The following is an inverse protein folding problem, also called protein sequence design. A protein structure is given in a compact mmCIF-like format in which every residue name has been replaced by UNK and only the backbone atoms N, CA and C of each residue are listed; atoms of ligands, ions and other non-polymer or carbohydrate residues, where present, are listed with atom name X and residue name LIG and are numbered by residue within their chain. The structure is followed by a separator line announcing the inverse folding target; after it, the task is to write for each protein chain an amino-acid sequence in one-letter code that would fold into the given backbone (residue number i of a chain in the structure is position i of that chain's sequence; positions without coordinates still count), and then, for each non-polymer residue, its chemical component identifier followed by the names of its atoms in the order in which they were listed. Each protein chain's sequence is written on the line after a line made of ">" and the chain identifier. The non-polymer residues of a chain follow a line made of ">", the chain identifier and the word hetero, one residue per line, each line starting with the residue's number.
data_IF_448377979069
#
_entry.id   IF_448377979069
#
_cell.length_a   1.000
_cell.length_b   1.000
_cell.length_c   1.000
_cell.angle_alpha   90.00
_cell.angle_beta   90.00
_cell.angle_gamma   90.00
#
_symmetry.space_group_name_H-M   'P 1'
#
loop_
_entity.id
_entity.type
_entity.pdbx_description
1 polymer ?
#
# COMPACT_ATOMS: atom_id res chain seq x y z
N UNK A 1 -34.44 7.48 -1.01
CA UNK A 1 -33.66 8.19 -2.28
C UNK A 1 -32.80 9.26 -1.30
N UNK A 2 -31.45 8.33 -1.31
CA UNK A 2 -30.59 9.37 -0.66
C UNK A 2 -29.46 9.77 -1.35
N UNK A 3 -28.73 10.33 -1.85
CA UNK A 3 -27.92 10.99 -2.49
C UNK A 3 -26.64 10.94 -0.75
N UNK A 4 -25.47 10.30 -1.03
CA UNK A 4 -24.58 10.02 -0.55
C UNK A 4 -23.67 11.04 -1.16
N UNK A 5 -23.16 12.53 -0.43
CA UNK A 5 -22.58 13.39 -1.17
C UNK A 5 -20.82 12.79 -1.12
N UNK A 6 -20.01 12.23 -2.05
CA UNK A 6 -18.62 12.01 -1.58
C UNK A 6 -18.13 13.46 -1.46
N UNK A 7 -17.27 13.48 -0.35
CA UNK A 7 -16.83 15.41 -0.57
C UNK A 7 -15.35 14.50 -0.80
N UNK A 8 -15.10 14.90 -1.55
CA UNK A 8 -13.31 14.94 -2.41
C UNK A 8 -12.77 15.75 -1.79
N UNK A 9 -11.80 15.22 -0.79
CA UNK A 9 -10.63 15.49 0.08
C UNK A 9 -9.53 16.06 -1.02
N UNK A 10 -9.34 17.06 -1.36
CA UNK A 10 -8.17 17.40 -2.38
C UNK A 10 -7.08 18.35 -1.43
N UNK A 11 -6.14 17.40 -0.88
CA UNK A 11 -5.01 17.50 -0.65
C UNK A 11 -4.16 18.77 -1.54
N UNK A 12 -3.73 19.87 -1.53
CA UNK A 12 -2.64 20.70 -2.25
C UNK A 12 -2.02 20.68 -1.03
N UNK A 13 -0.61 20.23 -1.93
CA UNK A 13 0.55 19.99 -0.92
C UNK A 13 1.68 21.35 -1.99
N UNK A 14 1.35 22.51 -1.22
CA UNK A 14 2.30 23.73 -1.82
C UNK A 14 3.40 23.46 -1.27
N UNK A 15 4.41 23.62 -2.05
CA UNK A 15 5.93 23.87 -1.64
C UNK A 15 6.30 25.30 -2.33
N UNK A 16 6.40 26.05 -0.99
CA UNK A 16 6.90 27.27 -1.39
C UNK A 16 8.19 27.47 -0.55
N UNK A 17 9.41 27.37 -2.09
CA UNK A 17 10.45 27.44 -1.54
C UNK A 17 10.83 29.09 -1.93
N UNK A 18 11.41 29.67 -0.71
CA UNK A 18 11.58 30.83 -1.18
C UNK A 18 13.03 31.29 -0.45
N UNK A 19 14.26 30.75 -0.65
CA UNK A 19 15.17 31.80 0.05
C UNK A 19 15.92 32.41 -1.48
N UNK A 20 16.02 33.72 -0.96
CA UNK A 20 17.02 34.33 -1.60
C UNK A 20 19.04 34.10 -0.80
N UNK A 21 19.81 33.38 -1.16
CA UNK A 21 20.88 33.27 -1.22
C UNK A 21 22.05 34.31 -1.89
N UNK A 22 22.50 35.25 -1.82
CA UNK A 22 23.45 35.35 -2.05
C UNK A 22 24.84 35.16 -1.62
N UNK A 23 26.24 34.51 -2.76
CA UNK A 23 27.33 34.04 -3.01
C UNK A 23 26.80 33.04 -3.68
N UNK A 24 27.89 33.17 -4.82
CA UNK A 24 27.71 32.01 -6.34
C UNK A 24 28.39 31.27 -5.70
N UNK A 25 28.47 30.07 -5.12
CA UNK A 25 28.68 29.01 -5.06
C UNK A 25 29.30 28.52 -6.40
N UNK A 26 30.30 27.73 -6.75
CA UNK A 26 30.73 27.17 -8.17
C UNK A 26 30.04 26.23 -8.65
N UNK A 27 29.14 26.84 -9.40
CA UNK A 27 28.01 25.80 -9.94
C UNK A 27 28.67 24.27 -10.46
N UNK A 28 29.43 23.68 -9.33
CA UNK A 28 29.16 22.21 -10.24
C UNK A 28 28.42 22.04 -10.88
N UNK A 29 27.87 21.38 -11.91
CA UNK A 29 26.80 21.04 -12.73
C UNK A 29 26.17 20.47 -12.18
N UNK A 30 24.20 20.26 -11.97
CA UNK A 30 23.85 19.27 -10.66
C UNK A 30 24.05 17.65 -11.40
N UNK A 31 24.57 18.29 -12.77
CA UNK A 31 24.92 16.23 -13.35
C UNK A 31 26.11 15.83 -12.81
N UNK A 32 26.93 16.96 -12.21
CA UNK A 32 28.27 16.69 -11.77
C UNK A 32 27.90 15.73 -10.30
N UNK A 33 27.18 16.69 -9.36
CA UNK A 33 26.91 16.04 -8.07
C UNK A 33 26.11 14.70 -8.57
N UNK A 34 25.32 14.60 -8.92
CA UNK A 34 24.23 13.34 -9.44
C UNK A 34 25.20 12.16 -10.18
N UNK A 35 26.12 12.06 -11.08
CA UNK A 35 26.91 11.68 -11.73
C UNK A 35 27.89 10.59 -10.81
N UNK A 36 28.71 11.39 -9.30
CA UNK A 36 29.69 11.11 -8.11
C UNK A 36 29.14 10.36 -7.16
N UNK A 37 26.99 10.56 -7.11
CA UNK A 37 26.79 9.30 -6.11
C UNK A 37 27.11 8.46 -6.01
N UNK A 38 28.01 7.73 -5.37
CA UNK A 38 28.42 5.98 -4.80
C UNK A 38 27.20 5.30 -5.54
N UNK A 39 27.32 4.40 -6.84
CA UNK A 39 26.69 3.44 -6.60
C UNK A 39 26.06 2.27 -5.68
N UNK A 40 25.16 2.73 -5.21
CA UNK A 40 24.82 1.67 -4.00
C UNK A 40 24.27 0.48 -4.77
N UNK A 41 25.63 -0.57 -5.05
CA UNK A 41 25.37 -1.94 -5.42
C UNK A 41 24.85 -2.29 -3.97
N UNK A 42 23.81 -3.63 -4.65
CA UNK A 42 22.71 -4.21 -3.77
C UNK A 42 22.44 -3.46 -2.17
N UNK A 43 21.67 -2.64 -2.47
CA UNK A 43 21.11 -2.08 -1.02
C UNK A 43 19.33 -3.23 -0.56
N UNK A 44 19.98 -3.64 0.33
CA UNK A 44 18.53 -4.75 0.56
C UNK A 44 17.31 -3.01 1.73
N UNK A 45 16.66 -2.56 1.46
CA UNK A 45 15.36 -2.14 2.29
C UNK A 45 14.69 -3.16 2.75
N UNK A 46 14.08 -2.74 4.16
CA UNK A 46 12.90 -3.24 4.76
C UNK A 46 12.36 -1.91 5.02
N UNK A 47 10.70 -1.72 4.50
CA UNK A 47 10.34 -0.80 5.14
C UNK A 47 8.63 -1.51 5.37
N UNK A 48 7.86 -0.57 6.28
CA UNK A 48 6.96 -0.57 7.17
C UNK A 48 5.73 0.22 6.11
N UNK A 49 4.54 -0.69 6.41
CA UNK A 49 3.37 0.47 5.64
C UNK A 49 2.42 0.88 6.65
N UNK A 50 2.67 1.87 7.61
CA UNK A 50 1.43 2.00 8.61
C UNK A 50 -0.02 2.62 7.94
N UNK A 51 0.05 3.57 6.77
CA UNK A 51 -1.13 3.61 5.83
C UNK A 51 -1.99 2.72 6.15
N UNK A 52 -1.41 1.58 5.81
CA UNK A 52 -1.86 -0.05 5.34
C UNK A 52 -2.55 -0.56 6.88
N UNK A 53 -1.79 -0.25 8.17
CA UNK A 53 -2.35 -1.02 9.32
C UNK A 53 -3.10 -0.27 9.45
N UNK A 54 -3.21 1.46 9.97
CA UNK A 54 -4.33 2.64 10.46
C UNK A 54 -5.71 2.03 9.55
N UNK A 55 -5.69 2.51 7.94
CA UNK A 55 -6.73 2.72 7.16
C UNK A 55 -7.40 1.47 7.14
N UNK A 56 -6.59 -0.13 7.34
CA UNK A 56 -7.32 -1.20 6.76
C UNK A 56 -7.13 -2.87 7.28
N UNK A 57 -6.36 -2.22 8.49
CA UNK A 57 -5.69 -3.33 9.36
C UNK A 57 -4.84 -4.09 9.01
N UNK A 58 -3.87 -3.91 7.91
CA UNK A 58 -2.92 -4.56 7.15
C UNK A 58 -1.50 -4.42 7.81
N UNK A 59 -0.93 -5.49 8.72
CA UNK A 59 0.39 -5.31 8.93
C UNK A 59 0.71 -5.65 7.99
N UNK A 60 1.63 -4.95 6.80
CA UNK A 60 2.98 -5.66 5.62
C UNK A 60 4.20 -5.16 6.24
N UNK A 61 4.96 -6.15 5.58
CA UNK A 61 6.67 -5.90 5.83
C UNK A 61 7.01 -6.21 4.16
N UNK A 62 7.71 -4.71 3.79
CA UNK A 62 8.10 -5.05 2.68
C UNK A 62 9.78 -4.97 2.87
N UNK A 63 10.35 -6.44 1.98
CA UNK A 63 11.52 -6.06 1.59
C UNK A 63 11.60 -6.13 0.31
N UNK A 64 13.04 -5.45 -0.10
CA UNK A 64 13.30 -4.69 -1.29
C UNK A 64 14.52 -4.93 -1.95
N UNK A 65 15.03 -5.83 -2.53
CA UNK A 65 16.43 -6.40 -2.96
C UNK A 65 15.91 -6.02 -4.48
N UNK A 66 17.79 -5.10 -4.99
CA UNK A 66 17.91 -4.31 -5.54
C UNK A 66 19.33 -4.83 -6.54
N UNK A 67 19.32 -5.76 -7.21
CA UNK A 67 20.58 -6.83 -7.51
C UNK A 67 20.77 -5.94 -8.56
N UNK A 68 20.55 -5.07 -9.01
CA UNK A 68 21.26 -3.83 -9.95
C UNK A 68 20.35 -3.25 -10.00
N UNK A 69 21.30 -1.82 -10.70
CA UNK A 69 20.61 0.13 -10.98
C UNK A 69 19.10 0.29 -11.27
N UNK A 70 18.66 -0.33 -11.95
CA UNK A 70 17.24 -0.39 -12.33
C UNK A 70 16.33 -1.10 -11.75
N UNK A 71 16.30 -2.10 -11.12
CA UNK A 71 15.97 -3.71 -11.03
C UNK A 71 15.75 -4.04 -9.52
N UNK A 72 14.07 -3.82 -8.93
CA UNK A 72 14.19 -4.33 -7.58
C UNK A 72 12.95 -5.20 -7.42
N UNK A 73 13.14 -5.79 -6.42
CA UNK A 73 12.89 -7.17 -6.18
C UNK A 73 11.93 -7.33 -5.02
N UNK A 74 10.35 -7.12 -5.04
CA UNK A 74 10.05 -6.73 -3.51
C UNK A 74 9.27 -7.96 -2.93
N UNK A 75 9.39 -8.44 -1.35
CA UNK A 75 8.53 -9.50 -1.01
C UNK A 75 8.08 -8.59 0.14
N UNK A 76 6.56 -8.78 0.18
CA UNK A 76 5.67 -8.07 1.21
C UNK A 76 4.68 -9.63 1.97
N UNK A 77 5.06 -10.32 2.85
CA UNK A 77 4.74 -10.73 3.75
C UNK A 77 3.17 -9.64 4.26
N UNK A 78 2.18 -9.82 4.91
CA UNK A 78 1.53 -9.47 5.47
C UNK A 78 0.48 -9.67 6.16
N UNK A 79 -0.10 -9.61 7.56
CA UNK A 79 -1.22 -9.90 8.27
C UNK A 79 -2.55 -9.08 7.53
N UNK A 80 -3.69 -9.53 7.72
CA UNK A 80 -4.42 -8.21 7.78
C UNK A 80 -5.79 -8.84 8.96
N UNK A 81 -6.71 -7.88 9.34
CA UNK A 81 -7.85 -8.24 10.29
C UNK A 81 -8.78 -6.67 10.62
N UNK A 82 -9.41 -7.49 10.54
CA UNK A 82 -10.68 -6.26 10.85
C UNK A 82 -11.69 -7.13 11.64
N UNK A 83 -12.48 -5.77 12.33
CA UNK A 83 -14.21 -6.47 12.86
C UNK A 83 -14.62 -4.81 12.81
N UNK A 84 -15.95 -4.98 12.60
CA UNK A 84 -16.93 -3.96 12.22
C UNK A 84 -17.32 -3.67 13.54
N UNK A 85 -18.55 -2.99 13.65
CA UNK A 85 -18.75 -2.61 15.29
C UNK A 85 -20.34 -3.21 14.61
N UNK A 86 -21.22 -3.90 16.13
CA UNK A 86 -22.56 -4.65 16.08
C UNK A 86 -23.29 -3.40 15.40
N UNK A 87 -24.19 -3.78 14.28
CA UNK A 87 -25.17 -2.23 13.83
C UNK A 87 -26.64 -2.77 14.28
N UNK A 88 -27.37 -2.09 14.21
CA UNK A 88 -28.51 -2.09 14.50
C UNK A 88 -29.35 -1.83 13.37
N UNK A 89 -30.12 -2.53 12.71
CA UNK A 89 -31.18 -2.63 11.75
C UNK A 89 -32.59 -2.68 11.92
N UNK A 90 -33.52 -1.40 11.57
CA UNK A 90 -34.86 -1.84 11.37
C UNK A 90 -35.40 -2.34 10.61
N UNK A 91 -36.39 -3.00 10.67
CA UNK A 91 -37.22 -4.10 9.79
C UNK A 91 -37.82 -2.60 9.43
N UNK A 92 -39.10 -3.21 8.30
CA UNK A 92 -40.17 -2.25 8.08
C UNK A 92 -41.33 -2.38 9.09
N UNK A 93 -41.07 -2.83 10.01
CA UNK A 93 -42.02 -2.10 11.41
C UNK A 93 -41.00 -1.71 12.37
N UNK A 94 -40.16 -1.41 12.24
CA UNK A 94 -39.23 -0.17 13.07
C UNK A 94 -38.77 -0.74 13.64
N UNK A 95 -39.10 -2.14 14.12
CA UNK A 95 -38.32 -3.11 14.82
C UNK A 95 -36.85 -3.05 15.26
N UNK A 96 -35.99 -3.04 16.31
CA UNK A 96 -34.74 -2.91 16.37
C UNK A 96 -34.10 -3.82 16.33
N UNK A 97 -33.36 -4.95 15.19
CA UNK A 97 -32.36 -5.99 15.33
C UNK A 97 -30.91 -5.70 15.32
N UNK A 98 -30.43 -5.76 16.31
CA UNK A 98 -28.81 -6.16 16.37
C UNK A 98 -28.28 -7.27 15.74
N UNK A 99 -27.76 -6.89 14.64
CA UNK A 99 -26.47 -7.55 13.80
C UNK A 99 -25.36 -7.75 14.59
N UNK A 100 -25.30 -9.01 15.18
CA UNK A 100 -23.08 -9.10 15.48
C UNK A 100 -22.28 -8.52 15.08
N UNK A 101 -21.19 -8.45 15.44
CA UNK A 101 -19.79 -8.31 14.31
C UNK A 101 -19.46 -9.06 13.54
N UNK A 102 -18.97 -8.51 12.51
CA UNK A 102 -18.35 -9.00 11.44
C UNK A 102 -17.14 -9.08 11.76
N UNK A 103 -16.22 -10.25 11.63
CA UNK A 103 -14.49 -9.93 11.93
C UNK A 103 -14.06 -10.72 10.67
N UNK A 104 -13.13 -10.37 10.11
CA UNK A 104 -11.99 -10.59 8.98
C UNK A 104 -10.37 -10.79 9.68
N UNK A 105 -9.84 -11.97 9.10
CA UNK A 105 -8.69 -12.03 9.71
C UNK A 105 -8.08 -13.26 8.03
N UNK A 106 -6.93 -13.01 7.82
CA UNK A 106 -5.80 -13.25 7.14
C UNK A 106 -4.46 -13.04 6.74
N UNK A 107 -3.76 -13.94 6.17
CA UNK A 107 -2.57 -13.52 6.15
C UNK A 107 -2.35 -13.87 4.44
N UNK A 108 -0.67 -13.38 4.09
CA UNK A 108 -0.49 -13.25 2.76
C UNK A 108 1.22 -13.20 2.23
N UNK A 109 1.08 -12.82 1.03
CA UNK A 109 2.55 -12.21 0.48
C UNK A 109 2.19 -11.46 -1.11
N UNK A 110 2.99 -10.30 -1.28
CA UNK A 110 3.02 -9.85 -2.54
C UNK A 110 4.51 -10.25 -2.56
N UNK A 111 4.52 -10.67 -3.83
CA UNK A 111 5.73 -10.71 -4.93
C UNK A 111 5.62 -9.91 -5.88
N UNK A 112 6.44 -8.55 -5.68
CA UNK A 112 6.42 -7.37 -7.28
C UNK A 112 7.70 -7.31 -7.47
N UNK A 113 8.11 -6.45 -8.49
CA UNK A 113 9.35 -6.08 -9.13
C UNK A 113 8.65 -4.68 -9.09
N UNK A 114 10.02 -3.60 -8.99
CA UNK A 114 10.12 -1.99 -9.34
C UNK A 114 11.02 -1.78 -10.20
N UNK A 115 10.91 -1.32 -11.37
CA UNK A 115 11.59 -0.51 -12.19
C UNK A 115 12.16 0.65 -11.54
N UNK A 116 13.56 1.58 -11.15
CA UNK A 116 13.71 2.22 -10.70
C UNK A 116 14.44 2.83 -12.27
N UNK A 117 13.59 4.16 -12.23
CA UNK A 117 14.30 5.66 -13.53
C UNK A 117 15.21 5.60 -13.43
N UNK A 118 15.95 5.88 -11.97
CA UNK A 118 17.08 6.70 -11.54
C UNK A 118 17.77 5.33 -11.38
N UNK A 119 19.15 6.18 -12.08
CA UNK A 119 20.46 4.92 -11.74
C UNK A 119 20.95 5.14 -9.96
N UNK A 120 21.61 3.59 -9.53
CA UNK A 120 22.21 3.83 -8.49
C UNK A 120 21.11 2.87 -7.04
N UNK A 121 20.36 2.06 -7.35
CA UNK A 121 19.94 1.15 -6.42
C UNK A 121 18.04 1.97 -6.07
N UNK A 122 17.62 1.50 -5.04
CA UNK A 122 16.23 1.51 -4.56
C UNK A 122 15.89 3.13 -4.22
N UNK A 123 16.03 3.96 -4.88
CA UNK A 123 16.00 5.23 -5.02
C UNK A 123 15.27 6.16 -6.75
N UNK A 124 14.80 7.23 -6.08
CA UNK A 124 13.86 8.22 -7.41
C UNK A 124 12.45 7.21 -7.53
N UNK A 125 12.30 7.72 -8.93
CA UNK A 125 10.93 7.08 -9.61
C UNK A 125 10.76 6.03 -9.43
N UNK A 126 10.04 4.94 -9.49
CA UNK A 126 9.95 3.38 -9.47
C UNK A 126 8.10 3.50 -9.98
N UNK A 127 8.10 2.37 -11.15
CA UNK A 127 6.92 1.54 -11.76
C UNK A 127 6.94 -0.01 -11.67
N UNK A 128 5.96 -0.64 -11.32
CA UNK A 128 6.29 -1.87 -11.47
C UNK A 128 4.56 -2.83 -10.95
N UNK A 129 4.75 -3.96 -11.28
CA UNK A 129 3.69 -5.30 -11.39
C UNK A 129 4.03 -5.88 -10.15
N UNK A 130 2.65 -6.36 -9.34
CA UNK A 130 3.07 -7.54 -8.42
C UNK A 130 2.33 -8.14 -8.30
N UNK A 131 2.16 -9.57 -7.58
CA UNK A 131 1.48 -10.93 -7.60
C UNK A 131 0.71 -10.78 -6.28
N UNK A 132 -0.39 -11.08 -6.18
CA UNK A 132 -0.88 -10.70 -4.19
C UNK A 132 -1.38 -12.21 -3.90
N UNK A 133 -0.84 -13.27 -2.80
CA UNK A 133 -1.31 -14.53 -2.47
C UNK A 133 -1.56 -14.35 -1.10
N UNK A 134 -3.10 -14.26 -0.86
CA UNK A 134 -3.93 -14.90 0.81
C UNK A 134 -4.11 -15.93 1.28
N UNK A 135 -4.26 -16.26 2.44
CA UNK A 135 -5.39 -17.10 2.85
C UNK A 135 -6.38 -16.39 4.18
N UNK A 136 -7.68 -16.15 3.89
CA UNK A 136 -8.73 -15.27 4.67
C UNK A 136 -9.70 -16.83 5.33
N UNK A 137 -10.03 -15.86 6.69
CA UNK A 137 -11.28 -16.20 7.45
C UNK A 137 -12.26 -15.15 7.84
N UNK A 138 -13.36 -15.04 7.00
CA UNK A 138 -14.44 -13.75 7.19
C UNK A 138 -15.32 -14.76 7.65
N UNK A 139 -16.04 -13.90 9.11
CA UNK A 139 -16.73 -14.28 9.78
C UNK A 139 -18.27 -13.60 9.40
N UNK A 140 -19.23 -13.91 8.97
CA UNK A 140 -20.48 -13.26 8.92
C UNK A 140 -21.50 -12.80 10.19
N UNK A 141 -22.06 -11.78 10.07
CA UNK A 141 -23.43 -11.24 10.81
C UNK A 141 -24.11 -12.62 11.98
N UNK A 142 -24.98 -13.67 10.84
CA UNK A 142 -24.49 -15.08 11.59
C UNK A 142 -23.99 -15.43 12.35
N UNK A 143 -22.62 -15.35 12.47
CA UNK A 143 -21.77 -16.40 12.70
C UNK A 143 -21.03 -17.62 11.39
N UNK A 144 -21.54 -17.19 10.43
CA UNK A 144 -21.05 -18.12 9.44
C UNK A 144 -19.78 -17.61 9.14
N UNK A 145 -18.67 -19.04 9.33
CA UNK A 145 -17.28 -18.61 8.85
C UNK A 145 -16.99 -19.62 7.41
N UNK A 146 -16.40 -18.43 6.72
CA UNK A 146 -15.88 -18.64 5.18
C UNK A 146 -14.80 -18.58 5.39
N UNK A 147 -13.99 -19.64 5.10
CA UNK A 147 -12.19 -19.67 4.19
C UNK A 147 -12.34 -19.34 3.22
N UNK A 148 -11.12 -18.69 2.58
CA UNK A 148 -11.05 -18.78 1.20
C UNK A 148 -9.42 -18.40 0.58
N UNK A 149 -9.04 -18.28 -0.33
CA UNK A 149 -7.73 -17.76 -0.52
C UNK A 149 -8.15 -16.78 -2.24
N UNK A 150 -7.41 -16.19 -1.63
CA UNK A 150 -7.48 -14.55 -2.59
C UNK A 150 -6.29 -14.75 -3.22
N UNK A 151 -6.13 -14.85 -4.43
CA UNK A 151 -4.86 -14.27 -5.41
C UNK A 151 -5.40 -12.62 -6.51
N UNK A 152 -4.32 -12.05 -6.80
CA UNK A 152 -4.78 -11.05 -7.81
C UNK A 152 -3.23 -10.24 -8.25
N UNK A 153 -3.42 -9.40 -9.57
CA UNK A 153 -2.61 -8.77 -9.19
C UNK A 153 -2.81 -7.15 -9.42
N UNK A 154 -1.18 -6.38 -8.94
CA UNK A 154 -1.02 -4.68 -8.45
C UNK A 154 -0.10 -4.44 -9.64
N UNK A 155 -0.21 -2.82 -10.19
CA UNK A 155 0.76 -2.26 -11.00
C UNK A 155 0.79 -1.03 -9.65
N UNK A 156 1.51 -0.73 -9.50
CA UNK A 156 2.39 0.09 -8.70
C UNK A 156 3.21 1.35 -9.13
N UNK A 157 3.20 2.55 -9.05
CA UNK A 157 3.74 3.76 -9.21
C UNK A 157 4.34 4.78 -8.02
N UNK A 158 5.38 4.96 -7.83
CA UNK A 158 5.82 6.27 -6.50
C UNK A 158 7.05 6.27 -6.89
N UNK A 159 7.31 7.32 -5.51
CA UNK A 159 9.02 7.56 -5.59
C UNK A 159 9.23 7.12 -4.12
N UNK A 160 10.77 6.59 -4.22
CA UNK A 160 11.66 6.59 -2.78
C UNK A 160 12.79 7.11 -2.41
N UNK A 161 12.83 7.91 -1.52
CA UNK A 161 13.62 8.59 -1.35
C UNK A 161 14.66 7.43 -0.30
N UNK A 162 16.13 7.67 -0.43
CA UNK A 162 16.72 7.22 0.68
C UNK A 162 17.52 8.27 1.62
N UNK A 163 17.23 8.67 2.71
CA UNK A 163 17.82 9.55 3.58
C UNK A 163 18.98 9.21 4.36
N UNK A 164 20.64 9.66 3.86
CA UNK A 164 21.56 9.85 4.72
C UNK A 164 21.80 8.19 4.01
N UNK A 165 21.37 7.71 2.83
CA UNK A 165 21.57 6.58 2.50
C UNK A 165 21.44 5.24 3.45
N UNK A 166 20.47 5.81 4.05
CA UNK A 166 20.36 4.56 5.21
C UNK A 166 18.61 4.66 5.36
N UNK A 167 18.48 5.59 5.95
CA UNK A 167 15.98 5.74 5.84
C UNK A 167 15.83 5.60 4.73
N UNK A 168 14.42 4.99 4.84
CA UNK A 168 13.75 5.13 3.41
C UNK A 168 12.44 5.54 3.45
N UNK A 169 11.91 5.79 2.70
CA UNK A 169 10.61 6.73 3.03
C UNK A 169 10.22 6.35 1.13
N UNK A 170 8.85 5.64 0.59
CA UNK A 170 8.27 5.40 -0.17
C UNK A 170 7.07 5.91 -0.27
N UNK A 171 6.41 6.78 -1.03
CA UNK A 171 5.64 7.58 -1.71
C UNK A 171 4.43 7.22 -3.21
N UNK A 172 3.42 6.63 -3.07
CA UNK A 172 3.21 6.23 -4.48
C UNK A 172 1.46 5.86 -4.20
N UNK A 173 1.08 5.19 -5.49
CA UNK A 173 0.06 4.27 -5.39
C UNK A 173 -0.39 3.95 -6.56
N UNK A 174 -1.33 2.56 -6.53
CA UNK A 174 -1.34 2.27 -7.91
C UNK A 174 -3.07 1.20 -7.94
N UNK A 175 -3.09 0.37 -8.66
CA UNK A 175 -4.36 0.03 -8.75
C UNK A 175 -3.92 -1.76 -8.44
N UNK A 176 -5.24 -2.45 -8.29
CA UNK A 176 -4.94 -3.97 -7.67
C UNK A 176 -6.24 -4.66 -8.53
N UNK A 177 -5.96 -5.88 -8.70
CA UNK A 177 -7.20 -6.53 -9.25
C UNK A 177 -7.48 -8.09 -8.07
N UNK A 178 -7.91 -8.31 -7.33
CA UNK A 178 -8.00 -9.07 -6.08
C UNK A 178 -9.27 -10.45 -6.88
N UNK A 179 -9.17 -11.50 -6.32
CA UNK A 179 -9.74 -12.67 -6.86
C UNK A 179 -10.15 -13.40 -5.65
N UNK A 180 -11.24 -13.58 -5.01
CA UNK A 180 -11.37 -14.23 -4.14
C UNK A 180 -11.82 -15.92 -4.60
N UNK A 181 -11.47 -17.27 -4.29
CA UNK A 181 -11.56 -17.98 -4.25
C UNK A 181 -12.91 -19.08 -3.98
N UNK A 182 -13.70 -18.30 -3.02
CA UNK A 182 -15.57 -18.27 -2.91
C UNK A 182 -15.84 -16.50 -3.01
N UNK A 183 -17.21 -17.05 -3.10
CA UNK A 183 -18.01 -15.80 -2.60
C UNK A 183 -18.34 -15.74 -1.10
N UNK A 184 -18.27 -14.61 -0.56
CA UNK A 184 -18.09 -13.77 0.44
C UNK A 184 -19.55 -13.69 0.50
N UNK A 185 -20.44 -14.12 2.04
CA UNK A 185 -21.64 -13.59 1.86
C UNK A 185 -21.57 -12.15 2.43
N UNK A 186 -22.35 -11.11 2.32
CA UNK A 186 -22.56 -10.12 3.39
C UNK A 186 -21.25 -8.96 3.21
N UNK A 187 -20.95 -8.64 1.61
CA UNK A 187 -19.25 -7.91 2.02
C UNK A 187 -19.87 -6.89 2.77
N UNK A 188 -19.60 -6.51 3.89
CA UNK A 188 -18.91 -5.20 4.33
C UNK A 188 -17.87 -4.67 4.33
N UNK A 189 -17.19 -3.54 3.88
CA UNK A 189 -16.14 -3.04 3.95
C UNK A 189 -15.51 -3.15 5.80
N UNK A 190 -14.06 -4.03 5.61
CA UNK A 190 -13.05 -4.22 4.57
C UNK A 190 -13.09 -5.50 4.21
N UNK A 191 -13.80 -6.53 4.46
CA UNK A 191 -13.64 -7.87 3.55
C UNK A 191 -13.72 -7.04 2.08
N UNK A 192 -14.53 -5.87 1.60
CA UNK A 192 -15.08 -5.70 0.13
C UNK A 192 -13.52 -4.67 -0.36
N UNK A 193 -12.59 -4.25 0.42
CA UNK A 193 -11.25 -4.19 0.06
C UNK A 193 -10.36 -5.48 -0.54
N UNK A 194 -10.37 -6.66 -0.07
CA UNK A 194 -9.72 -7.43 0.05
C UNK A 194 -10.62 -8.96 -1.04
N UNK A 195 -11.48 -8.87 -1.55
CA UNK A 195 -12.26 -9.50 -1.96
C UNK A 195 -13.36 -9.29 -2.93
N UNK A 196 -13.11 -8.29 -3.58
CA UNK A 196 -14.34 -7.89 -4.45
C UNK A 196 -14.31 -7.93 -5.98
N UNK A 197 -13.41 -8.73 -6.26
CA UNK A 197 -12.94 -9.06 -7.41
C UNK A 197 -13.36 -7.99 -8.88
N UNK A 198 -12.48 -6.65 -8.22
CA UNK A 198 -12.90 -5.48 -8.86
C UNK A 198 -11.35 -4.68 -8.60
N UNK A 199 -11.49 -3.60 -9.87
CA UNK A 199 -10.12 -2.94 -9.65
C UNK A 199 -10.63 -1.73 -8.77
N UNK A 200 -9.34 -1.51 -7.50
CA UNK A 200 -9.75 -1.03 -6.30
C UNK A 200 -8.01 -0.08 -6.88
N UNK A 201 -8.12 0.81 -6.39
CA UNK A 201 -6.87 1.28 -6.29
C UNK A 201 -6.40 1.22 -4.63
N UNK A 202 -5.06 1.69 -4.84
CA UNK A 202 -4.28 1.47 -3.29
C UNK A 202 -3.04 2.41 -3.06
N UNK A 203 -3.00 2.76 -1.79
CA UNK A 203 -1.89 3.69 -1.45
C UNK A 203 -0.58 3.06 -1.01
N UNK A 204 0.55 3.98 -1.34
CA UNK A 204 1.73 3.23 -1.01
C UNK A 204 2.44 4.29 -0.11
N UNK A 205 2.71 4.00 0.89
CA UNK A 205 3.20 4.74 2.20
C UNK A 205 4.32 4.09 3.01
N UNK A 206 5.19 3.89 2.94
CA UNK A 206 6.36 3.12 3.87
C UNK A 206 7.23 3.95 4.35
N UNK A 207 8.04 3.02 5.22
CA UNK A 207 8.92 3.93 5.68
C UNK A 207 10.17 2.90 6.26
N UNK A 208 11.30 2.97 6.27
CA UNK A 208 12.44 1.55 6.66
C UNK A 208 13.56 2.29 6.59
N UNK A 209 14.45 0.85 6.39
CA UNK A 209 15.70 0.96 6.68
C UNK A 209 16.51 0.60 5.46
N UNK A 210 17.80 1.29 4.52
CA UNK A 210 18.23 0.09 3.97
C UNK A 210 19.83 -0.11 4.29
N UNK A 211 20.04 -1.36 3.98
CA UNK A 211 21.36 -2.09 4.57
C UNK A 211 22.29 -2.02 3.08
#
# INVERSE_FOLDING_TARGET
>A
MNRLALSSLLVTVAVTAAGTAKGAPDVRSVDAVLRDAPTLHRAVVVEWNPLALIAIGKLSLDVIITPADHHGLVLSPFYAWATTRPITVFDDAGTPTQLPEQSFTGFGGELGYRYYVDKGGPRGFFLGPSLLLGAFTATAHDGTKTSYLEYGLAADAGYQMLIADRASLSLGGGIQLVTPTKAIPDQQFPAWIYANGRLSPRVLVSFGWAF
#
